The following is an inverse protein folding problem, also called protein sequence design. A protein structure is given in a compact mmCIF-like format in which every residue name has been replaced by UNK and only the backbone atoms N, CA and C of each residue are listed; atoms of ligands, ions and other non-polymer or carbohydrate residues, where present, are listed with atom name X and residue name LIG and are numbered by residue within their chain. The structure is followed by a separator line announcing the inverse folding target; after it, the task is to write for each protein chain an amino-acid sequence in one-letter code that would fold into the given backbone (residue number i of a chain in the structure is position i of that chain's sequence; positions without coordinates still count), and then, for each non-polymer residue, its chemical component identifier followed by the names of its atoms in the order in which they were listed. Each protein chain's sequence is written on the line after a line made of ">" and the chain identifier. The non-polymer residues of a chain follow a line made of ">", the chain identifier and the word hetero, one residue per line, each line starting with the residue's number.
data_IF_602525810655
#
_entry.id   IF_602525810655
#
_cell.length_a   1.000
_cell.length_b   1.000
_cell.length_c   1.000
_cell.angle_alpha   90.00
_cell.angle_beta   90.00
_cell.angle_gamma   90.00
#
_symmetry.space_group_name_H-M   'P 1'
#
loop_
_entity.id
_entity.type
_entity.pdbx_description
1 polymer ?
#
# COMPACT_ATOMS: atom_id res chain seq x y z
N UNK A 1 -2.80 -12.94 -8.41
CA UNK A 1 -1.91 -12.13 -7.64
C UNK A 1 -0.98 -12.94 -6.85
N UNK A 2 0.31 -12.54 -6.09
CA UNK A 2 1.13 -13.73 -4.89
C UNK A 2 1.27 -12.36 -4.38
N UNK A 3 2.51 -12.76 -3.39
CA UNK A 3 2.89 -12.01 -2.72
C UNK A 3 4.33 -10.70 -3.04
N UNK A 4 5.05 -11.45 -3.91
CA UNK A 4 5.99 -10.88 -4.69
C UNK A 4 5.47 -9.87 -5.44
N UNK A 5 4.23 -10.12 -6.18
CA UNK A 5 3.49 -9.24 -7.57
C UNK A 5 3.04 -7.87 -6.27
N UNK A 6 2.51 -8.15 -5.26
CA UNK A 6 2.15 -7.21 -4.32
C UNK A 6 2.70 -6.57 -4.02
N UNK A 7 3.69 -6.89 -3.42
CA UNK A 7 5.22 -6.25 -3.25
C UNK A 7 5.39 -4.86 -4.36
N UNK A 8 5.66 -5.60 -5.73
CA UNK A 8 5.92 -4.92 -7.14
C UNK A 8 4.88 -3.74 -7.21
N UNK A 9 3.53 -3.74 -6.86
CA UNK A 9 2.80 -3.20 -7.51
C UNK A 9 3.04 -1.87 -6.30
N UNK A 10 2.95 -1.61 -5.11
CA UNK A 10 2.90 -1.33 -3.81
C UNK A 10 4.42 -0.09 -4.12
N UNK A 11 5.57 -1.18 -4.53
CA UNK A 11 6.53 0.03 -5.26
C UNK A 11 6.46 0.75 -6.62
N UNK A 12 5.90 0.33 -7.36
CA UNK A 12 5.42 0.50 -8.84
C UNK A 12 4.44 1.87 -8.48
N UNK A 13 3.52 1.60 -7.71
CA UNK A 13 2.86 2.48 -7.34
C UNK A 13 3.30 4.06 -6.39
N UNK A 14 4.08 3.66 -5.39
CA UNK A 14 5.00 4.85 -5.20
C UNK A 14 6.12 5.81 -5.92
N UNK A 15 6.82 4.82 -6.79
CA UNK A 15 7.57 5.71 -7.78
C UNK A 15 6.80 6.37 -8.79
N UNK A 16 5.61 5.81 -9.13
CA UNK A 16 4.47 6.23 -10.26
C UNK A 16 4.18 7.87 -9.12
N UNK A 17 3.42 7.83 -8.19
CA UNK A 17 2.87 9.09 -7.42
C UNK A 17 4.16 10.02 -7.12
N UNK A 18 5.08 9.63 -6.77
CA UNK A 18 6.78 10.60 -6.97
C UNK A 18 7.17 10.81 -7.93
N UNK A 19 7.16 10.74 -9.13
CA UNK A 19 7.64 10.92 -10.19
C UNK A 19 9.11 10.75 -10.19
N UNK A 20 9.23 9.37 -10.02
CA UNK A 20 10.54 9.00 -9.49
C UNK A 20 11.65 9.32 -8.64
N UNK A 21 10.90 10.61 -7.67
CA UNK A 21 11.77 10.87 -6.75
C UNK A 21 11.84 9.94 -5.50
N UNK A 22 10.91 8.99 -5.22
CA UNK A 22 11.53 7.83 -4.07
C UNK A 22 11.42 6.63 -4.75
N UNK A 23 12.72 6.27 -4.47
CA UNK A 23 12.93 4.71 -4.76
C UNK A 23 12.89 3.99 -3.50
N UNK A 24 11.36 3.01 -3.61
CA UNK A 24 11.16 2.48 -2.40
C UNK A 24 11.72 1.09 -2.35
N UNK A 25 11.94 0.63 -1.39
CA UNK A 25 12.68 -0.35 -1.01
C UNK A 25 11.61 -1.06 -0.14
N UNK A 26 11.61 -2.62 0.15
CA UNK A 26 10.48 -3.18 1.01
C UNK A 26 10.28 -2.97 2.54
N UNK A 27 11.43 -2.24 2.58
CA UNK A 27 11.88 -2.23 4.51
C UNK A 27 11.24 -0.74 4.64
N UNK A 28 11.11 0.00 3.57
CA UNK A 28 10.65 1.52 3.68
C UNK A 28 9.55 2.01 4.44
N UNK A 29 9.77 2.67 5.66
CA UNK A 29 8.21 3.45 6.27
C UNK A 29 7.74 4.04 5.47
N UNK A 30 6.44 3.71 5.76
CA UNK A 30 5.21 4.76 5.24
C UNK A 30 4.90 5.71 5.88
N UNK A 31 5.42 5.79 7.29
CA UNK A 31 4.80 6.50 8.06
C UNK A 31 6.04 7.02 9.22
N UNK A 32 5.61 8.14 9.93
CA UNK A 32 6.28 8.36 10.90
C UNK A 32 7.39 9.59 10.51
N UNK A 33 8.45 10.29 11.24
CA UNK A 33 9.22 11.33 11.06
C UNK A 33 10.50 11.34 10.03
N UNK A 34 10.71 9.85 9.81
CA UNK A 34 11.48 9.24 8.82
C UNK A 34 11.17 9.27 7.19
N UNK A 35 9.27 9.19 7.25
CA UNK A 35 8.91 8.54 6.06
C UNK A 35 9.19 9.63 5.18
N UNK A 36 9.51 9.12 3.78
CA UNK A 36 9.80 10.00 2.71
C UNK A 36 8.33 10.20 1.59
N UNK A 37 7.06 9.87 2.16
CA UNK A 37 5.85 9.76 2.04
C UNK A 37 5.35 11.33 2.58
N UNK A 38 4.57 12.01 2.46
CA UNK A 38 3.47 13.37 3.31
C UNK A 38 2.24 12.12 3.13
N UNK A 39 1.55 12.85 3.74
CA UNK A 39 0.06 11.87 4.13
C UNK A 39 -0.97 12.30 2.50
N UNK A 40 -0.84 13.13 1.79
CA UNK A 40 -1.49 13.12 0.82
C UNK A 40 -0.72 12.23 -0.21
N UNK A 41 0.85 12.02 -0.24
CA UNK A 41 1.50 11.06 -1.41
C UNK A 41 0.71 9.64 -0.75
N UNK A 42 0.32 9.18 1.01
CA UNK A 42 -0.19 8.47 1.19
C UNK A 42 -1.41 7.60 0.86
N UNK A 43 -2.37 8.95 0.66
CA UNK A 43 -3.55 8.80 0.24
C UNK A 43 -3.67 8.07 -0.75
N UNK A 44 -2.80 9.34 -2.25
CA UNK A 44 -2.77 8.90 -3.51
C UNK A 44 -2.30 7.55 -3.62
N UNK A 45 -1.53 6.36 -2.68
CA UNK A 45 -0.59 5.38 -2.99
C UNK A 45 -2.12 4.61 -2.64
N UNK A 46 -2.91 4.85 -1.42
CA UNK A 46 -3.68 4.22 -1.04
C UNK A 46 -4.73 4.12 -2.58
N UNK A 47 -5.40 4.95 -3.13
CA UNK A 47 -6.41 5.49 -3.52
C UNK A 47 -5.92 4.36 -4.89
N UNK A 48 -4.52 4.82 -5.62
CA UNK A 48 -4.02 3.78 -6.40
C UNK A 48 -4.08 2.56 -6.17
N UNK A 49 -3.51 2.00 -5.06
CA UNK A 49 -3.87 0.29 -4.83
C UNK A 49 -5.61 -0.30 -4.76
N UNK A 50 -6.10 0.75 -4.15
CA UNK A 50 -8.11 0.73 -4.86
C UNK A 50 -8.34 0.70 -6.32
N UNK A 51 -7.45 1.23 -6.79
CA UNK A 51 -8.23 0.80 -8.20
C UNK A 51 -7.86 -0.31 -8.95
N UNK A 52 -6.27 -0.58 -8.21
CA UNK A 52 -5.85 -2.04 -8.77
C UNK A 52 -6.14 -3.07 -7.97
N UNK A 53 -6.86 -2.92 -6.95
CA UNK A 53 -7.70 -3.79 -6.39
C UNK A 53 -8.80 -4.11 -7.37
N UNK A 54 -9.52 -3.43 -7.66
CA UNK A 54 -10.73 -3.49 -8.75
C UNK A 54 -10.42 -3.81 -10.24
N UNK A 55 -9.08 -3.81 -10.57
CA UNK A 55 -8.79 -4.54 -11.65
C UNK A 55 -8.51 -5.68 -11.28
N UNK A 56 -7.94 -6.22 -10.06
CA UNK A 56 -8.25 -7.65 -9.78
C UNK A 56 -8.81 -8.27 -9.02
N UNK A 57 -10.19 -7.89 -9.27
CA UNK A 57 -11.76 -8.21 -8.94
C UNK A 57 -11.89 -8.19 -7.46
N UNK A 58 -10.79 -7.37 -6.38
CA UNK A 58 -11.13 -7.10 -4.66
C UNK A 58 -11.33 -6.22 -4.94
N UNK A 59 -11.77 -5.76 -3.16
CA UNK A 59 -12.02 -4.61 -3.08
C UNK A 59 -10.63 -4.08 -1.71
N UNK A 60 -10.09 -3.52 -2.03
CA UNK A 60 -9.01 -3.28 -0.75
C UNK A 60 -9.65 -2.19 -0.08
N UNK A 61 -9.83 -2.65 0.94
CA UNK A 61 -10.02 -1.71 2.40
C UNK A 61 -9.37 -1.30 3.18
N UNK A 62 -8.80 0.41 3.30
CA UNK A 62 -8.00 0.37 4.03
C UNK A 62 -8.36 2.28 5.21
N UNK A 63 -9.76 2.10 4.73
CA UNK A 63 -10.98 3.26 5.27
C UNK A 63 -11.57 2.86 6.11
N UNK A 64 -11.94 1.84 6.79
CA UNK A 64 -13.22 1.08 7.48
C UNK A 64 -12.77 1.63 8.98
N UNK A 65 -13.53 1.72 9.68
CA UNK A 65 -12.58 1.49 11.27
C UNK A 65 -12.18 0.25 11.60
N UNK A 66 -12.12 -0.91 11.15
CA UNK A 66 -11.29 -1.77 11.00
C UNK A 66 -9.78 -1.40 10.94
N UNK A 67 -9.93 -0.97 9.51
CA UNK A 67 -8.98 -1.08 8.69
C UNK A 67 -7.89 0.16 9.55
N UNK A 68 -8.69 1.23 9.90
CA UNK A 68 -8.36 2.43 10.48
C UNK A 68 -7.57 2.03 12.13
N UNK A 69 -8.42 1.40 12.66
CA UNK A 69 -7.46 1.47 14.03
C UNK A 69 -6.08 -0.26 13.72
N UNK A 70 -6.28 -0.55 12.53
CA UNK A 70 -4.68 -1.25 12.05
C UNK A 70 -3.87 -0.10 11.59
N UNK A 71 -4.16 0.97 11.19
CA UNK A 71 -3.01 1.49 10.50
C UNK A 71 -1.75 1.77 10.62
N UNK A 72 -1.28 2.03 12.00
CA UNK A 72 0.20 1.67 12.14
C UNK A 72 0.72 0.45 11.78
N UNK A 73 0.07 -0.69 12.10
CA UNK A 73 1.14 -1.99 11.44
C UNK A 73 0.74 -1.89 10.09
N UNK A 74 -0.19 -1.62 9.31
CA UNK A 74 -0.63 -1.17 8.05
C UNK A 74 0.27 -0.69 7.25
N UNK A 75 0.74 0.78 7.89
CA UNK A 75 1.35 1.86 6.87
C UNK A 75 3.11 2.07 7.50
N UNK A 76 2.76 0.81 8.32
CA UNK A 76 4.57 0.71 9.20
C UNK A 76 5.99 0.62 8.15
N UNK A 77 5.39 -0.21 7.25
CA UNK A 77 6.54 -0.14 6.17
C UNK A 77 5.74 -0.47 4.09
N UNK A 78 6.53 -0.87 3.51
CA UNK A 78 5.84 -0.94 2.03
C UNK A 78 5.60 -2.28 2.61
N UNK A 79 6.66 -3.49 2.94
CA UNK A 79 6.02 -4.76 3.28
C UNK A 79 4.85 -5.17 3.69
N UNK A 80 4.80 -4.38 4.84
CA UNK A 80 3.01 -4.49 5.58
C UNK A 80 1.91 -4.27 5.03
N UNK A 81 2.24 -3.26 4.40
CA UNK A 81 1.18 -2.67 3.29
C UNK A 81 0.76 -4.01 1.86
N UNK A 82 1.75 -4.18 1.59
CA UNK A 82 1.70 -5.43 0.35
C UNK A 82 1.25 -6.76 0.96
N UNK A 83 1.60 -7.07 2.41
CA UNK A 83 0.90 -8.18 3.21
C UNK A 83 -0.39 -8.15 3.05
N UNK A 84 -0.76 -6.65 3.67
CA UNK A 84 -2.42 -6.82 3.54
C UNK A 84 -2.67 -6.50 2.41
N UNK A 85 -2.31 -5.99 1.26
CA UNK A 85 -2.97 -5.66 -0.08
C UNK A 85 -3.79 -7.31 -0.54
N UNK A 86 -2.30 -7.88 -0.53
CA UNK A 86 -2.28 -9.50 -0.46
C UNK A 86 -3.28 -9.97 0.25
N UNK A 87 -3.34 -10.32 1.45
CA UNK A 87 -4.19 -10.88 2.49
C UNK A 87 -5.30 -10.16 2.17
N UNK A 88 -6.17 -9.42 1.63
CA UNK A 88 -7.64 -8.80 1.34
C UNK A 88 -7.55 -9.58 -0.10
N UNK A 89 -6.80 -9.58 -0.72
CA UNK A 89 -6.84 -10.49 -2.02
C UNK A 89 -7.40 -11.81 -1.91
N UNK A 90 -6.21 -12.30 -1.04
CA UNK A 90 -6.89 -13.91 -1.18
C UNK A 90 -8.06 -14.02 -0.27
N UNK A 91 -8.26 -13.42 0.75
CA UNK A 91 -9.60 -13.39 1.57
C UNK A 91 -10.95 -13.51 0.46
N UNK A 92 -11.03 -12.65 -0.57
CA UNK A 92 -11.99 -12.31 -1.62
C UNK A 92 -11.97 -13.39 -2.57
N UNK A 93 -10.86 -13.96 -2.53
CA UNK A 93 -11.09 -15.05 -3.89
C UNK A 93 -12.06 -15.97 -3.89
#
# INVERSE_FOLDING_TARGET
>A
MNAEEAKKRVMASITEITDGEVVPTEEMNLIGKDAPLDSMKLVELCLSLEDQAGDLGFEFDWTSEAAMSRSRSLFRTVSSLAEEFYAQAQAQA
#
